data_IF_178747790559
#
_entry.id   IF_178747790559
#
_cell.length_a   1.000
_cell.length_b   1.000
_cell.length_c   1.000
_cell.angle_alpha   90.00
_cell.angle_beta   90.00
_cell.angle_gamma   90.00
#
_symmetry.space_group_name_H-M   'P 1'
#
loop_
_entity.id
_entity.type
_entity.pdbx_description
1 polymer ?
#
# COMPACT_ATOMS: atom_id res chain seq x y z
N UNK A 1 -11.33 3.81 -15.11
CA UNK A 1 -12.02 2.15 -15.12
C UNK A 1 -10.88 1.29 -15.35
N UNK A 2 -10.66 0.33 -14.95
CA UNK A 2 -9.46 -1.21 -15.74
C UNK A 2 -10.77 -1.79 -16.71
N UNK A 3 -10.75 -2.10 -17.62
CA UNK A 3 -11.45 -2.57 -18.80
C UNK A 3 -12.35 -4.18 -17.76
N UNK A 4 -13.67 -4.20 -17.58
CA UNK A 4 -14.07 -4.98 -17.65
C UNK A 4 -13.31 -6.51 -17.84
N UNK A 5 -13.14 -7.48 -16.77
CA UNK A 5 -12.35 -8.96 -17.41
C UNK A 5 -10.95 -9.17 -17.39
N UNK A 6 -10.33 -8.14 -17.67
CA UNK A 6 -8.43 -7.42 -17.47
C UNK A 6 -8.26 -8.72 -16.41
N UNK A 7 -8.84 -8.45 -15.36
CA UNK A 7 -8.16 -9.25 -13.94
C UNK A 7 -8.02 -10.71 -14.30
N UNK A 8 -9.44 -11.17 -14.82
CA UNK A 8 -9.69 -12.66 -14.74
C UNK A 8 -9.13 -13.60 -16.32
N UNK A 9 -8.82 -12.34 -17.19
CA UNK A 9 -8.13 -12.72 -18.22
C UNK A 9 -6.73 -12.77 -17.89
N UNK A 10 -5.83 -12.19 -17.29
CA UNK A 10 -4.84 -11.67 -17.38
C UNK A 10 -4.72 -13.64 -16.17
N UNK A 11 -5.16 -13.38 -14.76
CA UNK A 11 -4.85 -14.21 -14.16
C UNK A 11 -5.03 -15.91 -14.74
N UNK A 12 -6.16 -16.07 -15.83
CA UNK A 12 -6.03 -17.48 -16.17
C UNK A 12 -5.13 -17.73 -17.42
N UNK A 13 -4.51 -16.48 -18.20
CA UNK A 13 -3.55 -16.59 -19.03
C UNK A 13 -1.70 -16.91 -18.32
N UNK A 14 -1.99 -16.59 -17.17
CA UNK A 14 -0.29 -16.34 -16.38
C UNK A 14 -0.47 -17.45 -15.55
N UNK A 15 -1.62 -18.44 -15.38
CA UNK A 15 -1.73 -19.50 -14.69
C UNK A 15 -1.52 -20.84 -15.67
N UNK A 16 -1.98 -20.48 -16.74
CA UNK A 16 -1.81 -21.49 -17.99
C UNK A 16 -0.85 -21.40 -18.64
N UNK A 17 0.34 -19.88 -18.34
CA UNK A 17 1.73 -20.16 -18.85
C UNK A 17 2.46 -20.81 -17.41
N UNK A 18 2.04 -20.75 -16.36
CA UNK A 18 2.52 -21.14 -15.52
C UNK A 18 3.34 -22.48 -15.11
N UNK A 19 2.13 -23.23 -16.16
CA UNK A 19 1.96 -24.90 -16.24
C UNK A 19 1.65 -25.51 -15.19
N UNK A 20 1.43 -26.63 -15.38
CA UNK A 20 0.93 -27.49 -14.38
C UNK A 20 1.59 -27.60 -13.13
N UNK A 21 0.97 -27.78 -11.73
CA UNK A 21 1.30 -27.14 -10.55
C UNK A 21 1.35 -26.11 -9.94
N UNK A 22 1.01 -25.13 -10.59
CA UNK A 22 0.79 -23.59 -10.84
C UNK A 22 -0.30 -23.39 -9.44
N UNK A 23 -0.68 -22.97 -8.26
CA UNK A 23 -1.43 -22.32 -8.14
C UNK A 23 -1.81 -20.95 -7.50
N UNK A 24 -3.01 -20.87 -7.51
CA UNK A 24 -3.32 -19.29 -7.20
C UNK A 24 -3.76 -19.03 -6.04
N UNK A 25 -3.29 -17.81 -5.67
CA UNK A 25 -3.26 -16.95 -4.16
C UNK A 25 -3.80 -15.92 -4.49
N UNK A 26 -4.59 -15.32 -3.13
CA UNK A 26 -4.81 -14.03 -3.02
C UNK A 26 -4.32 -13.41 -1.66
N UNK A 27 -3.49 -12.12 -2.06
CA UNK A 27 -3.24 -11.37 -0.46
C UNK A 27 -4.56 -10.29 -0.34
N UNK A 28 -5.11 -10.50 0.41
CA UNK A 28 -6.22 -9.86 0.91
C UNK A 28 -6.22 -8.60 1.65
N UNK A 29 -6.16 -7.22 1.59
CA UNK A 29 -6.57 -6.18 2.24
C UNK A 29 -7.35 -6.57 3.33
N UNK A 30 -6.90 -6.10 4.87
CA UNK A 30 -8.01 -6.18 5.77
C UNK A 30 -8.28 -4.63 6.25
N UNK A 31 -7.98 -4.04 5.73
CA UNK A 31 -8.00 -2.67 5.82
C UNK A 31 -8.93 -1.85 4.49
N UNK A 32 -9.23 -2.14 3.26
CA UNK A 32 -10.15 -1.82 3.04
C UNK A 32 -11.51 -1.75 3.22
N UNK A 33 -11.95 -0.64 2.82
CA UNK A 33 -13.58 -0.40 3.03
C UNK A 33 -14.57 -1.20 2.47
N UNK A 34 -14.25 -1.78 1.18
CA UNK A 34 -14.80 -2.93 0.57
C UNK A 34 -14.84 -4.24 1.11
N UNK A 35 -13.97 -4.82 1.83
CA UNK A 35 -14.29 -5.95 3.32
C UNK A 35 -14.09 -6.81 2.02
N UNK A 36 -12.51 -7.45 1.78
CA UNK A 36 -12.45 -8.35 0.45
C UNK A 36 -12.29 -9.45 1.21
N UNK A 37 -11.89 -9.90 2.45
CA UNK A 37 -11.78 -11.08 3.32
C UNK A 37 -13.22 -11.73 3.81
N UNK A 38 -14.45 -10.40 3.83
CA UNK A 38 -15.50 -11.11 3.92
C UNK A 38 -16.04 -11.28 3.22
N UNK A 39 -16.14 -10.87 1.70
CA UNK A 39 -16.36 -11.20 0.73
C UNK A 39 -15.92 -12.75 0.42
N UNK A 40 -14.48 -12.83 0.20
CA UNK A 40 -13.95 -14.09 0.13
C UNK A 40 -14.46 -15.53 0.97
N UNK A 41 -14.92 -14.91 2.21
CA UNK A 41 -15.44 -16.27 3.16
C UNK A 41 -16.54 -16.45 2.97
N UNK A 42 -17.37 -15.87 2.38
CA UNK A 42 -18.71 -15.87 1.88
C UNK A 42 -19.17 -16.68 0.17
N UNK A 43 -18.15 -16.65 -0.30
CA UNK A 43 -18.64 -16.86 -1.60
C UNK A 43 -17.84 -18.29 -2.06
N UNK A 44 -16.74 -18.16 -1.24
CA UNK A 44 -15.59 -19.56 -1.41
C UNK A 44 -15.81 -20.43 -0.08
N UNK A 45 -16.02 -20.45 0.97
CA UNK A 45 -16.01 -20.58 2.58
C UNK A 45 -14.71 -21.26 2.61
N UNK A 46 -13.70 -20.72 2.12
CA UNK A 46 -12.74 -21.33 2.08
C UNK A 46 -11.89 -20.30 3.60
N UNK A 47 -10.76 -20.75 3.71
CA UNK A 47 -10.08 -19.92 5.41
C UNK A 47 -8.83 -19.31 4.54
N UNK A 48 -9.08 -17.67 4.65
CA UNK A 48 -7.90 -16.89 4.30
C UNK A 48 -7.23 -16.79 5.89
N UNK A 49 -6.01 -17.01 5.98
CA UNK A 49 -4.63 -17.20 6.61
C UNK A 49 -4.22 -15.62 7.29
N UNK A 50 -4.55 -15.41 8.47
CA UNK A 50 -3.92 -13.98 8.56
C UNK A 50 -2.72 -14.02 8.65
N UNK A 51 -1.46 -12.80 7.93
CA UNK A 51 -0.36 -12.77 7.94
C UNK A 51 0.52 -12.14 8.94
N UNK A 52 0.21 -11.85 9.61
CA UNK A 52 0.78 -11.38 11.44
C UNK A 52 0.57 -12.45 12.36
N UNK A 53 -0.29 -14.01 11.92
CA UNK A 53 -0.07 -15.34 12.46
C UNK A 53 1.23 -15.30 13.46
N UNK A 54 1.48 -15.63 14.06
CA UNK A 54 2.66 -16.31 15.47
C UNK A 54 4.14 -14.93 15.10
N UNK A 55 3.58 -13.42 14.61
CA UNK A 55 4.39 -12.60 15.02
C UNK A 55 4.00 -11.85 16.31
N UNK A 56 5.00 -10.83 16.95
CA UNK A 56 4.33 -10.28 17.49
C UNK A 56 3.15 -8.68 17.02
N UNK A 57 2.68 -9.04 16.21
CA UNK A 57 1.89 -7.95 15.64
C UNK A 57 -0.25 -9.01 15.69
N UNK A 58 0.18 -9.78 15.66
CA UNK A 58 -0.84 -11.05 15.91
C UNK A 58 -2.14 -10.57 16.41
N UNK A 59 -1.80 -9.65 17.16
CA UNK A 59 -3.45 -9.10 17.77
C UNK A 59 -3.94 -8.06 17.06
N UNK A 60 -3.07 -7.02 15.70
CA UNK A 60 -3.27 -6.46 14.86
C UNK A 60 -4.29 -6.48 14.01
N UNK A 61 -5.47 -6.79 14.32
CA UNK A 61 -6.64 -7.32 13.64
C UNK A 61 -7.58 -6.42 12.47
N UNK A 62 -7.45 -4.96 13.22
CA UNK A 62 -7.64 -3.69 12.28
C UNK A 62 -6.64 -3.69 11.10
N UNK A 63 -5.37 -3.90 11.18
CA UNK A 63 -4.89 -3.62 9.92
C UNK A 63 -4.17 -4.99 9.30
N UNK A 64 -4.84 -6.36 9.59
CA UNK A 64 -4.41 -7.45 9.27
C UNK A 64 -4.55 -8.06 8.02
N UNK A 65 -3.35 -8.70 6.92
CA UNK A 65 -3.49 -8.78 5.43
C UNK A 65 -3.72 -10.08 5.58
N UNK A 66 -4.08 -10.57 5.03
CA UNK A 66 -4.65 -13.03 4.38
C UNK A 66 -3.53 -13.46 3.86
N UNK A 67 -3.61 -13.77 3.56
CA UNK A 67 -3.09 -15.09 2.12
C UNK A 67 -4.66 -16.18 2.33
N UNK A 68 -4.87 -15.73 1.03
CA UNK A 68 -5.91 -17.21 0.62
C UNK A 68 -5.37 -17.85 -0.71
N UNK A 69 -5.58 -19.31 -0.45
CA UNK A 69 -5.60 -20.27 -1.71
C UNK A 69 -6.59 -19.93 -2.39
N UNK A 70 -7.29 -20.07 -4.05
CA UNK A 70 -8.13 -19.58 -4.66
C UNK A 70 -8.25 -20.72 -5.79
N UNK A 71 -9.97 -21.27 -6.16
CA UNK A 71 -9.84 -21.89 -7.75
C UNK A 71 -10.22 -20.56 -8.46
N UNK A 72 -9.66 -20.91 -9.78
CA UNK A 72 -9.94 -20.05 -10.94
C UNK A 72 -11.15 -19.93 -11.19
N UNK A 73 -12.46 -20.59 -10.75
CA UNK A 73 -13.60 -21.02 -10.91
C UNK A 73 -14.57 -20.43 -9.74
N UNK A 74 -13.89 -20.21 -8.94
CA UNK A 74 -14.33 -19.04 -7.80
C UNK A 74 -15.16 -17.63 -7.92
N UNK A 75 -16.33 -18.17 -7.14
CA UNK A 75 -17.16 -17.01 -7.64
C UNK A 75 -16.52 -15.71 -6.79
N UNK A 76 -15.89 -15.97 -5.75
CA UNK A 76 -15.18 -14.45 -5.49
C UNK A 76 -14.54 -13.82 -6.57
N UNK A 77 -13.89 -14.38 -7.65
CA UNK A 77 -13.58 -13.94 -9.06
C UNK A 77 -14.31 -12.96 -9.57
N UNK A 78 -15.81 -12.91 -9.40
CA UNK A 78 -16.52 -12.25 -10.07
C UNK A 78 -16.98 -10.99 -8.97
N UNK A 79 -16.63 -10.83 -7.76
CA UNK A 79 -16.58 -10.14 -6.90
C UNK A 79 -15.91 -9.38 -7.47
N UNK A 80 -14.27 -9.36 -7.35
CA UNK A 80 -13.23 -8.70 -8.07
C UNK A 80 -13.33 -8.01 -9.22
N UNK A 81 -14.05 -8.64 -10.18
CA UNK A 81 -14.95 -7.69 -11.54
C UNK A 81 -15.26 -6.63 -11.67
N UNK A 82 -16.40 -7.11 -10.44
CA UNK A 82 -17.49 -5.57 -9.56
C UNK A 82 -17.00 -4.92 -9.18
N UNK A 83 -15.82 -5.41 -8.23
CA UNK A 83 -15.91 -3.91 -6.99
C UNK A 83 -15.22 -2.80 -7.36
N UNK A 84 -15.71 -1.48 -6.72
CA UNK A 84 -14.67 -0.18 -6.96
C UNK A 84 -13.87 -0.05 -6.47
N UNK A 85 -13.63 -0.85 -5.95
CA UNK A 85 -12.31 -0.96 -4.80
C UNK A 85 -10.58 -1.17 -4.88
N UNK A 86 -9.93 -0.22 -5.58
CA UNK A 86 -8.78 -0.91 -5.80
C UNK A 86 -8.09 -1.59 -5.11
N UNK A 87 -7.90 -1.23 -3.78
CA UNK A 87 -7.10 -1.43 -2.87
C UNK A 87 -7.60 -2.66 -2.12
N UNK A 88 -8.69 -3.83 -2.59
CA UNK A 88 -9.20 -5.32 -1.78
C UNK A 88 -7.70 -6.45 -1.95
N UNK A 89 -6.73 -5.85 -2.73
CA UNK A 89 -5.32 -6.93 -2.72
C UNK A 89 -4.95 -6.76 -3.82
N UNK A 90 -3.94 -7.89 -4.02
CA UNK A 90 -3.61 -8.77 -5.23
C UNK A 90 -3.47 -10.40 -5.33
N UNK A 91 -3.78 -10.48 -6.83
CA UNK A 91 -3.31 -11.87 -7.29
C UNK A 91 -2.16 -12.39 -6.86
N UNK A 92 -1.60 -13.90 -6.71
CA UNK A 92 -0.06 -14.09 -6.88
C UNK A 92 -0.49 -15.79 -7.17
N UNK A 93 0.68 -15.88 -8.57
CA UNK A 93 0.68 -16.93 -9.49
C UNK A 93 2.02 -17.68 -8.42
N UNK A 94 1.98 -18.90 -7.86
CA UNK A 94 3.32 -19.48 -7.20
C UNK A 94 3.16 -21.27 -7.95
N UNK A 95 4.15 -21.67 -8.02
CA UNK A 95 4.68 -23.22 -8.03
C UNK A 95 5.42 -23.82 -6.45
N UNK A 96 5.28 -22.41 -5.81
CA UNK A 96 5.44 -23.40 -4.38
C UNK A 96 3.73 -23.16 -3.32
N UNK A 97 4.24 -24.29 -2.20
CA UNK A 97 3.45 -24.20 -1.38
C UNK A 97 2.52 -22.88 -0.58
N UNK A 98 1.59 -23.19 -0.29
CA UNK A 98 0.60 -21.78 0.97
C UNK A 98 1.50 -21.67 2.26
N UNK A 99 2.38 -22.01 2.71
CA UNK A 99 3.26 -22.46 3.81
C UNK A 99 4.59 -21.86 3.26
N UNK A 100 5.11 -21.94 2.01
CA UNK A 100 6.53 -21.28 1.85
C UNK A 100 5.94 -20.03 1.00
N UNK A 101 5.02 -19.29 0.34
CA UNK A 101 4.53 -18.11 0.03
C UNK A 101 4.55 -17.35 1.10
N UNK A 102 3.50 -18.17 2.22
CA UNK A 102 3.15 -17.40 3.75
C UNK A 102 4.24 -16.67 4.61
N UNK A 103 5.35 -18.00 4.33
CA UNK A 103 6.27 -17.17 5.40
C UNK A 103 7.63 -15.83 4.32
N UNK A 104 7.51 -16.62 2.90
CA UNK A 104 7.67 -15.08 2.58
C UNK A 104 6.86 -13.75 2.58
N UNK A 105 5.96 -13.83 2.30
CA UNK A 105 4.81 -13.20 2.85
C UNK A 105 4.88 -12.37 4.53
N UNK A 106 5.24 -13.55 5.49
CA UNK A 106 5.41 -12.79 6.71
C UNK A 106 6.70 -12.16 6.71
N UNK A 107 7.82 -12.89 5.87
CA UNK A 107 8.79 -12.02 6.29
C UNK A 107 9.30 -10.82 6.01
N UNK A 108 8.45 -10.10 4.94
CA UNK A 108 8.27 -9.10 4.34
C UNK A 108 7.03 -7.77 5.21
N UNK A 109 7.06 -7.78 6.57
CA UNK A 109 5.83 -7.27 7.37
C UNK A 109 6.77 -6.00 7.56
N UNK A 110 8.07 -5.82 7.51
CA UNK A 110 8.53 -4.59 7.99
C UNK A 110 10.51 -4.69 6.50
N UNK A 111 10.11 -3.34 6.19
CA UNK A 111 11.42 -3.23 5.18
C UNK A 111 12.46 -2.36 5.67
N UNK A 112 13.49 -2.03 5.28
CA UNK A 112 14.42 -0.91 5.74
C UNK A 112 14.41 0.20 4.83
N UNK A 113 14.27 1.35 4.92
CA UNK A 113 14.23 2.87 4.21
C UNK A 113 16.03 3.08 3.57
N UNK A 114 16.32 3.61 3.01
CA UNK A 114 17.45 4.12 2.43
C UNK A 114 18.59 4.58 3.75
N UNK A 115 17.70 5.34 4.76
CA UNK A 115 18.19 5.86 5.95
C UNK A 115 18.58 4.49 7.23
N UNK A 116 18.44 3.54 6.88
CA UNK A 116 17.83 2.75 8.13
C UNK A 116 16.89 2.29 8.82
N UNK A 117 15.76 3.64 9.12
CA UNK A 117 14.58 3.00 9.77
C UNK A 117 13.68 1.69 9.07
N UNK A 118 13.25 1.22 9.98
CA UNK A 118 12.49 0.14 9.58
C UNK A 118 11.01 0.75 10.06
N UNK A 119 10.39 0.14 8.37
CA UNK A 119 8.70 0.64 8.52
C UNK A 119 8.03 -0.24 8.20
N UNK A 120 6.86 -0.54 8.75
CA UNK A 120 5.16 -1.64 8.08
C UNK A 120 5.50 -1.10 6.69
N UNK A 121 5.77 -2.72 6.17
CA UNK A 121 5.67 -2.70 4.31
C UNK A 121 3.98 -2.83 4.07
N UNK A 122 3.03 -2.32 3.72
CA UNK A 122 1.81 -2.20 3.38
C UNK A 122 1.73 -2.91 2.06
N UNK A 123 2.22 -3.87 1.59
CA UNK A 123 2.77 -4.90 0.75
C UNK A 123 0.70 -5.00 -0.07
N UNK A 124 0.28 -5.44 0.96
CA UNK A 124 -1.63 -5.81 0.19
C UNK A 124 -2.15 -4.42 0.10
N UNK A 125 -1.50 -3.54 0.01
CA UNK A 125 -2.54 -2.32 -0.72
C UNK A 125 -1.52 -2.03 -2.25
N UNK A 126 -2.17 -2.94 -3.05
CA UNK A 126 -2.29 -2.96 -4.65
C UNK A 126 -1.67 -1.55 -5.34
N UNK A 127 -2.53 -0.35 -4.43
CA UNK A 127 -2.32 0.94 -5.23
C UNK A 127 -0.72 1.74 -5.04
N UNK A 128 -0.03 0.58 -4.15
CA UNK A 128 1.20 1.14 -3.55
C UNK A 128 2.28 0.26 -3.85
N UNK A 129 1.74 -1.07 -3.76
CA UNK A 129 2.76 -2.20 -4.06
C UNK A 129 2.89 -2.55 -5.73
N UNK A 130 1.47 -2.43 -6.58
CA UNK A 130 2.36 -2.48 -8.20
C UNK A 130 3.03 -1.37 -8.88
N UNK A 131 3.18 -0.13 -8.14
CA UNK A 131 4.00 0.73 -8.33
C UNK A 131 5.23 0.84 -7.99
N UNK A 132 5.25 -0.03 -6.40
CA UNK A 132 6.89 -0.51 -6.36
C UNK A 132 7.04 -1.24 -7.03
N UNK A 133 6.63 -2.45 -7.76
CA UNK A 133 7.32 -3.24 -8.07
C UNK A 133 7.67 -2.49 -9.28
N UNK A 134 6.49 -1.79 -10.09
CA UNK A 134 7.58 -1.13 -11.65
C UNK A 134 8.68 0.27 -11.49
N UNK A 135 9.02 -0.13 -9.99
CA UNK A 135 10.36 0.75 -10.21
C UNK A 135 11.65 -0.30 -9.39
N UNK A 136 11.73 -1.23 -9.09
CA UNK A 136 12.46 -2.31 -8.60
C UNK A 136 12.99 -2.67 -10.36
N UNK A 137 14.60 -2.60 -10.03
CA UNK A 137 15.35 -3.59 -11.24
C UNK A 137 15.09 -5.25 -10.88
N UNK A 138 15.26 -5.90 -12.19
CA UNK A 138 14.89 -7.37 -12.24
C UNK A 138 15.78 -7.95 -10.70
N UNK A 139 16.50 -7.99 -10.28
CA UNK A 139 17.70 -8.52 -9.50
C UNK A 139 16.44 -8.23 -7.77
N UNK A 140 16.13 -7.33 -7.48
CA UNK A 140 15.54 -6.78 -6.62
C UNK A 140 13.75 -6.99 -6.15
N UNK A 141 13.27 -6.97 -7.79
CA UNK A 141 11.90 -7.44 -8.13
C UNK A 141 11.56 -9.01 -7.93
N UNK A 142 12.46 -9.77 -8.16
CA UNK A 142 12.50 -11.14 -7.54
C UNK A 142 13.40 -11.19 -6.18
N UNK A 143 13.93 -10.58 -5.50
CA UNK A 143 14.14 -10.83 -4.10
C UNK A 143 12.48 -10.40 -3.29
N UNK A 144 12.16 -9.57 -3.57
CA UNK A 144 10.81 -9.26 -3.07
C UNK A 144 9.94 -10.04 -3.34
N UNK A 145 9.37 -10.50 -4.92
CA UNK A 145 8.23 -11.68 -4.97
C UNK A 145 8.54 -12.74 -5.02
N UNK A 146 10.39 -13.06 -4.32
CA UNK A 146 10.06 -14.36 -3.74
C UNK A 146 9.72 -15.82 -4.29
N UNK A 147 8.67 -16.47 -3.40
CA UNK A 147 7.71 -17.57 -4.31
C UNK A 147 6.91 -17.35 -5.38
N UNK A 148 6.35 -15.94 -5.32
CA UNK A 148 5.87 -15.09 -6.17
C UNK A 148 6.61 -15.69 -7.51
N UNK A 149 5.79 -16.21 -8.51
CA UNK A 149 6.59 -15.91 -10.19
C UNK A 149 5.38 -14.99 -10.43
N UNK A 150 4.43 -14.47 -10.32
CA UNK A 150 3.48 -13.65 -11.22
C UNK A 150 2.75 -12.89 -9.77
N UNK A 151 2.45 -11.33 -10.14
CA UNK A 151 1.90 -10.55 -8.76
C UNK A 151 1.03 -10.14 -9.61
N UNK A 152 -0.44 -9.79 -9.99
CA UNK A 152 -1.13 -9.20 -10.90
C UNK A 152 -2.39 -8.17 -10.05
N UNK A 153 -1.86 -6.86 -10.26
CA UNK A 153 -2.48 -5.91 -9.60
C UNK A 153 -4.52 -5.98 -10.25
N UNK A 154 -5.30 -5.51 -9.41
CA UNK A 154 -6.59 -5.08 -9.48
C UNK A 154 -6.87 -5.11 -11.15
N UNK A 155 -5.88 -4.26 -12.15
CA UNK A 155 -6.30 -3.04 -13.05
C UNK A 155 -5.67 -4.56 -14.12
N UNK A 156 -5.72 -5.96 -14.18
CA UNK A 156 -5.08 -6.70 -14.83
C UNK A 156 -3.55 -6.86 -14.91
N UNK A 157 -2.65 -5.85 -14.47
CA UNK A 157 -1.48 -5.98 -14.90
C UNK A 157 -0.31 -7.08 -14.12
N UNK A 158 0.15 -7.81 -14.87
CA UNK A 158 1.26 -8.38 -14.34
C UNK A 158 2.83 -8.15 -14.08
N UNK A 159 2.94 -8.28 -12.76
CA UNK A 159 4.59 -8.52 -12.20
C UNK A 159 5.52 -9.65 -12.68
N UNK A 160 6.04 -10.08 -13.08
CA UNK A 160 6.99 -11.00 -13.10
C UNK A 160 9.09 -11.06 -12.85
N UNK A 161 9.39 -11.87 -12.80
CA UNK A 161 10.95 -11.42 -12.96
C UNK A 161 11.85 -12.19 -13.50
N UNK A 162 13.18 -12.81 -13.75
CA UNK A 162 13.24 -13.35 -14.64
C UNK A 162 14.34 -14.32 -13.79
N UNK A 163 14.55 -13.47 -12.11
CA UNK A 163 15.08 -14.86 -11.66
C UNK A 163 14.87 -15.94 -11.16
N UNK A 164 15.48 -16.75 -10.65
CA UNK A 164 14.86 -18.45 -10.20
C UNK A 164 14.50 -17.94 -8.73
N UNK A 165 13.60 -18.90 -8.68
CA UNK A 165 12.57 -18.72 -7.60
C UNK A 165 13.36 -19.25 -6.58
N UNK A 166 13.51 -18.26 -5.94
CA UNK A 166 14.76 -18.56 -4.13
C UNK A 166 14.13 -20.01 -3.66
N UNK A 167 14.87 -20.72 -3.45
CA UNK A 167 14.37 -22.31 -3.07
C UNK A 167 14.83 -22.44 -1.69
N UNK A 168 15.34 -21.73 -0.94
CA UNK A 168 15.98 -21.42 0.59
C UNK A 168 16.10 -20.13 1.61
N UNK A 169 15.78 -20.38 2.69
CA UNK A 169 15.58 -19.42 3.86
C UNK A 169 15.28 -18.23 3.50
N UNK A 170 14.00 -17.78 4.38
CA UNK A 170 13.35 -16.84 5.05
C UNK A 170 14.37 -16.02 5.97
N UNK A 171 14.91 -14.74 5.60
CA UNK A 171 15.61 -13.99 6.48
C UNK A 171 14.36 -13.46 7.40
N UNK A 172 15.21 -13.35 8.33
CA UNK A 172 14.01 -12.47 9.29
C UNK A 172 13.82 -10.96 9.33
N UNK A 173 12.39 -10.40 9.24
CA UNK A 173 11.89 -9.49 9.28
C UNK A 173 12.84 -8.72 9.66
N UNK A 174 12.97 -7.23 9.37
CA UNK A 174 13.41 -6.55 7.90
C UNK A 174 14.44 -7.09 7.39
N UNK A 175 14.42 -7.53 5.84
CA UNK A 175 15.80 -7.70 5.34
C UNK A 175 15.50 -7.55 3.94
N UNK A 176 14.50 -6.97 3.28
CA UNK A 176 14.19 -5.70 2.26
C UNK A 176 14.87 -4.64 2.45
N UNK A 177 15.81 -3.84 1.58
CA UNK A 177 15.95 -2.29 1.58
C UNK A 177 15.55 -1.89 0.40
N UNK A 178 14.85 -1.04 0.57
CA UNK A 178 14.35 0.03 -0.56
C UNK A 178 15.77 0.84 -0.97
N UNK A 179 15.73 1.30 -1.98
CA UNK A 179 16.98 2.25 -2.83
C UNK A 179 16.54 3.93 -2.89
N UNK A 180 17.12 4.58 -2.80
CA UNK A 180 16.73 6.03 -2.70
C UNK A 180 16.20 6.53 -3.98
N UNK A 181 16.12 5.31 -5.10
CA UNK A 181 15.65 5.68 -6.18
C UNK A 181 14.43 5.52 -5.94
N UNK A 182 13.91 4.60 -5.44
CA UNK A 182 12.55 3.65 -5.47
C UNK A 182 11.77 4.69 -4.27
N UNK A 183 12.46 4.83 -3.18
CA UNK A 183 12.06 5.85 -2.20
C UNK A 183 11.41 7.14 -3.08
N UNK A 184 12.39 7.77 -3.99
CA UNK A 184 11.88 8.94 -3.88
C UNK A 184 10.55 8.78 -5.13
N UNK A 185 10.27 8.03 -6.04
CA UNK A 185 9.59 7.39 -6.97
C UNK A 185 8.22 7.41 -6.07
N UNK A 186 8.32 6.79 -5.28
CA UNK A 186 6.99 6.38 -4.02
C UNK A 186 6.94 7.54 -3.66
N UNK A 187 7.64 8.21 -3.18
CA UNK A 187 6.75 9.71 -2.21
C UNK A 187 6.56 10.61 -3.49
N UNK A 188 6.93 10.45 -4.80
CA UNK A 188 6.32 11.24 -5.55
C UNK A 188 4.75 10.80 -5.67
N UNK A 189 4.69 9.67 -5.92
CA UNK A 189 3.19 8.91 -6.28
C UNK A 189 2.33 9.20 -4.76
N UNK A 190 3.07 8.72 -3.94
CA UNK A 190 1.96 9.19 -2.19
C UNK A 190 1.37 10.67 -1.95
N UNK A 191 1.88 11.83 -2.95
CA UNK A 191 2.49 12.76 -2.53
C UNK A 191 0.88 13.54 -2.29
N UNK A 192 -0.29 13.32 -2.92
CA UNK A 192 -1.72 13.52 -2.86
C UNK A 192 -2.48 13.03 -1.31
N UNK A 193 -1.93 11.69 -0.95
CA UNK A 193 -1.96 11.03 0.18
C UNK A 193 -1.82 11.63 1.44
N UNK A 194 -0.16 11.79 1.53
CA UNK A 194 0.42 12.09 2.22
C UNK A 194 -0.50 13.98 2.65
N UNK A 195 -0.50 14.40 1.42
CA UNK A 195 -0.93 15.86 1.39
C UNK A 195 -2.71 15.88 2.56
N UNK A 196 -3.49 14.73 2.39
CA UNK A 196 -4.85 14.33 2.61
C UNK A 196 -4.98 13.76 4.15
N UNK A 197 -4.16 13.13 4.72
CA UNK A 197 -3.60 12.60 5.57
C UNK A 197 -3.40 13.54 6.45
N UNK A 198 -2.22 14.50 5.79
CA UNK A 198 -1.59 15.71 7.13
C UNK A 198 -3.27 16.84 7.07
N UNK A 199 -3.91 17.33 5.99
CA UNK A 199 -5.43 18.05 6.01
C UNK A 199 -6.18 17.28 6.75
N UNK A 200 -6.53 16.06 6.62
CA UNK A 200 -7.32 15.17 7.73
C UNK A 200 -6.72 15.57 8.98
N UNK A 201 -5.53 15.40 9.62
CA UNK A 201 -4.94 15.37 11.23
C UNK A 201 -5.09 17.05 11.38
N UNK A 202 -4.65 18.02 11.06
CA UNK A 202 -5.01 19.34 10.91
C UNK A 202 -6.08 19.88 11.34
N UNK A 203 -6.97 19.51 10.59
CA UNK A 203 -8.56 19.80 11.04
C UNK A 203 -9.07 19.19 12.27
N UNK A 204 -8.54 18.16 12.81
CA UNK A 204 -8.56 17.14 14.28
C UNK A 204 -8.19 18.25 15.69
N UNK A 205 -7.13 19.32 14.82
CA UNK A 205 -6.51 19.78 15.94
C UNK A 205 -7.58 20.93 16.26
N UNK A 206 -7.82 21.07 17.51
CA UNK A 206 -8.47 22.25 17.78
C UNK A 206 -8.00 23.51 17.40
N UNK A 207 -8.62 24.25 17.38
CA UNK A 207 -8.41 25.87 16.61
C UNK A 207 -7.36 26.00 15.73
N UNK A 208 -7.50 24.90 14.61
CA UNK A 208 -6.99 24.37 13.19
C UNK A 208 -7.49 25.93 12.71
N UNK A 209 -6.38 26.64 11.91
CA UNK A 209 -6.21 27.57 10.80
C UNK A 209 -7.11 27.79 9.77
N UNK A 210 -7.28 25.84 9.53
CA UNK A 210 -7.83 25.67 8.08
C UNK A 210 -9.32 25.79 8.29
N UNK A 211 -10.05 25.93 9.20
CA UNK A 211 -11.15 26.18 9.13
C UNK A 211 -11.56 27.85 8.71
N UNK A 212 -10.74 28.57 8.77
CA UNK A 212 -10.84 30.09 8.37
C UNK A 212 -10.74 30.04 6.59
N UNK A 213 -10.17 29.14 6.51
CA UNK A 213 -10.05 29.16 4.57
C UNK A 213 -10.61 28.31 4.16
N UNK A 214 -11.00 28.90 2.27
CA UNK A 214 -11.76 27.60 1.72
C UNK A 214 -10.93 26.50 1.25
N UNK A 215 -11.77 24.87 1.35
CA UNK A 215 -11.02 23.82 1.45
C UNK A 215 -9.66 23.79 0.32
N UNK A 216 -10.06 24.11 -1.06
CA UNK A 216 -9.15 24.53 -1.78
C UNK A 216 -7.56 25.15 -1.78
N UNK A 217 -7.57 26.40 -0.77
CA UNK A 217 -7.24 27.34 -0.62
C UNK A 217 -6.12 26.28 0.70
N UNK A 218 -6.78 26.06 1.78
CA UNK A 218 -6.49 25.15 2.76
C UNK A 218 -5.77 23.66 2.32
N UNK A 219 -5.90 23.56 1.14
CA UNK A 219 -4.97 22.37 0.32
C UNK A 219 -4.09 23.44 0.22
N UNK A 220 -3.93 23.62 -0.95
CA UNK A 220 -2.66 24.43 -1.30
C UNK A 220 -1.72 25.42 -0.08
N UNK A 221 -1.96 25.55 1.02
CA UNK A 221 -1.54 26.09 1.85
C UNK A 221 -0.50 25.08 2.37
N UNK A 222 -1.42 24.10 2.66
CA UNK A 222 -0.86 22.95 3.44
C UNK A 222 0.72 22.33 2.42
N UNK A 223 -0.21 21.67 1.22
CA UNK A 223 0.71 21.31 0.00
C UNK A 223 2.25 22.37 -0.23
N UNK A 224 2.25 23.18 0.28
CA UNK A 224 2.67 24.37 0.13
C UNK A 224 3.83 24.11 1.39
N UNK A 225 3.28 24.34 2.72
CA UNK A 225 4.28 24.44 4.04
C UNK A 225 4.68 22.39 3.84
N UNK A 226 4.00 21.38 3.38
CA UNK A 226 4.73 20.46 3.60
C UNK A 226 6.22 20.29 2.80
N UNK A 227 6.19 21.20 0.75
CA UNK A 227 7.01 21.25 0.08
C UNK A 227 8.23 21.93 0.84
N UNK A 228 8.05 22.89 1.82
CA UNK A 228 8.94 23.33 2.49
C UNK A 228 10.11 22.58 3.58
N UNK A 229 8.81 21.73 4.31
CA UNK A 229 9.53 20.88 5.37
C UNK A 229 10.25 19.60 4.50
N UNK A 230 9.71 19.32 3.44
CA UNK A 230 10.21 18.32 2.85
C UNK A 230 11.69 18.76 2.15
N UNK A 231 11.92 19.97 1.78
CA UNK A 231 13.38 20.87 1.12
C UNK A 231 13.77 19.45 0.48
N UNK A 232 12.65 19.15 -0.53
CA UNK A 232 12.60 18.17 -1.73
C UNK A 232 13.06 16.72 -1.20
N UNK A 233 13.03 16.17 -0.21
CA UNK A 233 13.68 15.11 0.49
C UNK A 233 12.45 14.58 0.34
N UNK A 234 12.29 13.42 0.16
CA UNK A 234 10.63 12.23 0.39
C UNK A 234 10.39 12.38 1.59
N UNK A 235 9.36 12.34 1.89
CA UNK A 235 8.45 12.34 3.32
C UNK A 235 8.00 11.33 3.24
N UNK A 236 7.99 10.11 4.34
CA UNK A 236 7.41 8.55 4.04
C UNK A 236 6.56 8.54 5.43
N UNK A 237 7.02 9.17 6.04
CA UNK A 237 5.90 9.80 7.45
C UNK A 237 5.74 11.65 7.77
N UNK A 238 5.06 11.79 8.74
CA UNK A 238 5.10 12.72 9.33
C UNK A 238 5.19 12.62 10.80
N UNK A 239 5.98 13.29 11.52
CA UNK A 239 6.05 12.88 13.24
C UNK A 239 5.33 14.08 13.85
N UNK A 240 4.88 13.58 14.94
CA UNK A 240 4.02 14.45 16.01
C UNK A 240 4.69 16.09 15.73
N UNK A 241 6.42 16.12 16.04
CA UNK A 241 7.17 17.43 15.60
C UNK A 241 6.54 17.96 14.12
N UNK A 242 6.74 17.01 13.12
CA UNK A 242 6.80 17.92 11.74
C UNK A 242 5.13 18.38 12.25
N UNK A 243 3.89 17.85 12.34
CA UNK A 243 2.50 18.33 12.55
C UNK A 243 2.41 19.69 13.38
N UNK A 244 2.85 19.34 14.00
CA UNK A 244 2.73 20.75 15.14
C UNK A 244 3.82 22.07 14.75
N UNK A 245 4.51 21.80 13.85
CA UNK A 245 5.74 22.76 13.24
C UNK A 245 4.91 23.45 12.27
N UNK A 246 4.24 22.32 11.24
CA UNK A 246 2.85 22.75 9.79
C UNK A 246 1.90 23.71 10.37
N UNK A 247 1.07 22.82 11.96
CA UNK A 247 0.16 24.18 12.22
C UNK A 247 0.46 25.00 13.00
N UNK A 248 1.86 25.35 13.60
CA UNK A 248 2.27 26.85 14.18
C UNK A 248 2.61 27.86 12.88
N UNK A 249 3.42 26.97 11.60
CA UNK A 249 3.56 27.95 10.12
C UNK A 249 1.91 28.44 9.78
N UNK A 250 1.14 27.77 10.07
CA UNK A 250 -0.35 27.81 9.15
C UNK A 250 -0.96 29.16 10.06
N UNK A 251 -1.07 28.68 11.11
CA UNK A 251 -1.44 29.76 12.15
C UNK A 251 -0.89 31.15 12.04
N UNK A 252 0.17 31.07 11.71
CA UNK A 252 1.05 32.05 11.25
C UNK A 252 0.81 33.27 10.34
N UNK A 253 0.40 32.36 9.05
CA UNK A 253 -0.35 32.67 7.67
C UNK A 253 -1.65 33.39 7.90
N UNK A 254 -2.40 32.58 8.89
CA UNK A 254 -3.63 32.99 9.32
C UNK A 254 -3.59 34.36 9.58
N UNK A 255 -2.82 34.58 10.97
CA UNK A 255 -2.52 36.12 11.67
C UNK A 255 -2.37 36.96 10.67
N UNK A 256 -1.31 36.53 9.25
CA UNK A 256 -0.56 37.59 8.47
C UNK A 256 -1.66 38.03 7.38
N UNK A 257 -2.71 36.91 6.97
CA UNK A 257 -3.58 37.53 6.34
C UNK A 257 -4.84 37.95 6.65
N UNK A 258 -5.34 38.41 8.09
CA UNK A 258 -6.06 38.92 8.85
C UNK A 258 -5.54 40.75 9.02
N UNK A 259 -5.72 40.98 8.32
CA UNK A 259 -5.51 42.68 8.14
C UNK A 259 -5.99 43.41 8.74
N UNK A 260 -6.82 43.56 9.83
CA UNK A 260 -7.44 44.84 10.19
C UNK A 260 -9.12 44.81 10.08
N UNK A 261 -9.87 44.42 10.74
CA UNK A 261 -11.55 44.49 10.79
C UNK A 261 -11.26 45.05 12.41
N UNK A 262 -10.57 46.69 12.85
CA UNK A 262 -10.52 47.31 14.12
C UNK A 262 -10.11 48.77 13.45
N UNK A 263 -10.31 49.53 13.20
CA UNK A 263 -11.26 50.33 13.57
C UNK A 263 -11.25 51.94 13.63
N UNK A 264 -12.16 52.65 12.19
CA UNK A 264 -12.72 54.14 12.77
C UNK A 264 -14.13 54.59 12.55
N UNK A 265 -14.82 55.21 13.17
CA UNK A 265 -16.18 55.72 13.05
C UNK A 265 -16.77 55.80 11.94
#
# INVERSE_FOLDING_TARGET
MPERGAFRRCLEAELEQAGEGASLYLVLSGTSEGEPVRHFYEQDGLIARPLFLGTAYSGWHEVMPYLAQIDPMSGFLDWIEETEWGDWGWAAVSMLSFDDLFGHLQSLIKIRMPDQREVFFRYWDARFFGPLLSYLDDQSLAAMMGPVKVAIMPGGQPYQHSGLLPVEKQEPSPWFQLTPEVERQLSGLCWHQLVDATLAELHRINGSPLLSWPPEVARLKVERQLRRLSRGQPITELSQPDLAHLHQCLLQEARKASPIRSSTV
#
